data_IF_740722184361
#
_entry.id   IF_740722184361
#
_cell.length_a   1.000
_cell.length_b   1.000
_cell.length_c   1.000
_cell.angle_alpha   90.00
_cell.angle_beta   90.00
_cell.angle_gamma   90.00
#
_symmetry.space_group_name_H-M   'P 1'
#
loop_
_entity.id
_entity.type
_entity.pdbx_description
1 polymer ?
#
# COMPACT_ATOMS: atom_id res chain seq x y z
N UNK A 1 21.52 -39.52 -35.00
CA UNK A 1 20.77 -40.13 -33.68
C UNK A 1 20.99 -39.04 -32.67
N UNK A 2 21.87 -38.64 -32.43
CA UNK A 2 22.87 -38.67 -31.21
C UNK A 2 22.92 -36.56 -31.57
N UNK A 3 22.86 -36.35 -32.58
CA UNK A 3 22.72 -34.69 -32.74
C UNK A 3 21.76 -33.49 -32.61
N UNK A 4 20.35 -35.12 -32.46
CA UNK A 4 19.17 -34.21 -32.25
C UNK A 4 18.47 -34.21 -31.01
N UNK A 5 19.59 -35.38 -30.11
CA UNK A 5 19.11 -34.93 -29.07
C UNK A 5 20.02 -34.01 -28.33
N UNK A 6 21.32 -33.36 -28.59
CA UNK A 6 21.95 -32.50 -27.91
C UNK A 6 21.39 -31.17 -28.83
N UNK A 7 20.57 -31.20 -29.70
CA UNK A 7 19.95 -30.04 -30.07
C UNK A 7 19.19 -29.48 -29.08
N UNK A 8 17.76 -30.13 -29.00
CA UNK A 8 16.97 -30.39 -27.85
C UNK A 8 17.17 -30.16 -26.39
N UNK A 9 18.56 -30.95 -26.28
CA UNK A 9 18.89 -30.39 -24.89
C UNK A 9 19.34 -29.35 -24.36
N UNK A 10 20.37 -28.65 -25.34
CA UNK A 10 20.19 -26.88 -25.63
C UNK A 10 19.00 -26.26 -25.39
N UNK A 11 18.37 -26.43 -26.79
CA UNK A 11 16.90 -25.75 -26.18
C UNK A 11 16.09 -25.48 -24.81
N UNK A 12 16.29 -27.28 -24.67
CA UNK A 12 15.51 -26.88 -23.02
C UNK A 12 16.30 -26.37 -22.12
N UNK A 13 17.97 -26.43 -22.11
CA UNK A 13 18.57 -25.42 -21.28
C UNK A 13 18.70 -23.70 -21.88
N UNK A 14 17.99 -23.73 -22.88
CA UNK A 14 18.11 -22.24 -22.78
C UNK A 14 16.99 -21.58 -22.64
N UNK A 15 15.74 -21.92 -22.28
CA UNK A 15 14.88 -21.75 -21.76
C UNK A 15 14.37 -21.89 -20.25
N UNK A 16 15.05 -22.64 -19.49
CA UNK A 16 15.47 -22.23 -17.98
C UNK A 16 16.46 -21.21 -16.98
N UNK A 17 16.92 -20.34 -18.11
CA UNK A 17 17.58 -19.52 -18.14
C UNK A 17 16.72 -18.16 -18.15
N UNK A 18 16.00 -18.33 -19.02
CA UNK A 18 15.28 -16.79 -19.00
C UNK A 18 14.23 -16.90 -17.85
N UNK A 19 13.44 -17.84 -17.69
CA UNK A 19 12.47 -17.91 -16.26
C UNK A 19 13.11 -17.21 -15.35
N UNK A 20 14.67 -17.33 -14.59
CA UNK A 20 15.12 -16.98 -13.68
C UNK A 20 15.32 -15.29 -13.60
N UNK A 21 15.55 -14.59 -14.97
CA UNK A 21 15.93 -13.09 -14.82
C UNK A 21 14.63 -12.11 -15.19
N UNK A 22 13.41 -13.04 -15.04
CA UNK A 22 12.29 -11.99 -15.63
C UNK A 22 12.33 -11.70 -14.18
N UNK A 23 11.80 -13.11 -12.91
CA UNK A 23 11.51 -12.71 -11.34
C UNK A 23 12.53 -11.94 -10.55
N UNK A 24 13.71 -12.24 -11.19
CA UNK A 24 14.53 -10.94 -10.38
C UNK A 24 14.16 -10.17 -10.56
N UNK A 25 13.79 -9.06 -12.04
CA UNK A 25 13.60 -8.36 -12.51
C UNK A 25 12.80 -7.22 -12.12
N UNK A 26 11.25 -8.37 -11.58
CA UNK A 26 9.93 -7.73 -11.16
C UNK A 26 9.70 -7.45 -9.70
N UNK A 27 11.27 -8.00 -9.49
CA UNK A 27 11.34 -8.06 -7.02
C UNK A 27 11.97 -6.83 -7.59
N UNK A 28 13.12 -6.46 -7.86
CA UNK A 28 13.54 -5.07 -7.99
C UNK A 28 12.72 -3.89 -8.29
N UNK A 29 12.19 -4.44 -9.16
CA UNK A 29 11.53 -2.63 -9.65
C UNK A 29 10.44 -2.61 -8.65
N UNK A 30 9.59 -3.76 -7.85
CA UNK A 30 8.44 -3.60 -7.48
C UNK A 30 8.83 -3.63 -5.95
N UNK A 31 10.11 -4.20 -5.52
CA UNK A 31 11.37 -3.06 -4.42
C UNK A 31 11.33 -1.53 -4.28
N UNK A 32 11.96 -1.06 -5.80
CA UNK A 32 11.63 0.43 -6.02
C UNK A 32 10.43 1.00 -6.05
N UNK A 33 9.56 0.82 -6.41
CA UNK A 33 8.15 1.02 -6.57
C UNK A 33 7.50 1.34 -4.67
N UNK A 34 7.87 0.42 -4.35
CA UNK A 34 7.34 0.06 -2.41
C UNK A 34 8.30 1.03 -1.43
N UNK A 35 9.59 1.36 -1.62
CA UNK A 35 10.57 2.36 -1.22
C UNK A 35 10.20 3.51 -1.67
N UNK A 36 9.85 4.05 -3.12
CA UNK A 36 9.35 5.20 -3.62
C UNK A 36 8.45 5.86 -2.67
N UNK A 37 6.82 4.90 -2.76
CA UNK A 37 6.14 5.35 -2.08
C UNK A 37 6.07 5.29 -0.53
N UNK A 38 7.11 4.80 -0.01
CA UNK A 38 7.17 5.09 1.42
C UNK A 38 8.20 6.64 1.57
N UNK A 39 8.85 6.96 0.93
CA UNK A 39 9.87 8.19 0.98
C UNK A 39 8.36 9.42 0.46
N UNK A 40 7.58 8.66 -0.62
CA UNK A 40 6.62 9.89 -0.89
C UNK A 40 5.49 10.85 0.62
N UNK A 41 5.23 8.88 0.84
CA UNK A 41 4.48 9.44 1.86
C UNK A 41 4.79 9.90 3.50
N UNK A 42 5.97 9.62 3.61
CA UNK A 42 6.69 10.19 4.38
C UNK A 42 7.13 11.89 4.48
N UNK A 43 7.38 12.21 2.95
CA UNK A 43 6.95 13.59 2.89
C UNK A 43 5.97 14.44 2.79
N UNK A 44 4.69 13.74 2.29
CA UNK A 44 3.51 14.41 2.74
C UNK A 44 2.92 14.30 3.71
N UNK A 45 3.59 13.33 5.25
CA UNK A 45 3.54 13.62 6.42
C UNK A 45 4.34 14.43 7.13
N UNK A 46 5.63 14.77 6.44
CA UNK A 46 6.48 16.16 6.75
C UNK A 46 5.74 17.50 6.60
N UNK A 47 5.07 17.38 5.37
CA UNK A 47 4.37 18.59 4.98
C UNK A 47 2.93 18.82 5.86
N UNK A 48 2.35 17.89 6.16
CA UNK A 48 1.14 17.81 7.14
C UNK A 48 1.62 18.55 8.47
N UNK A 49 2.92 17.98 9.26
CA UNK A 49 3.26 18.74 10.46
C UNK A 49 3.80 19.20 10.43
N UNK A 50 3.89 20.30 9.15
CA UNK A 50 4.32 21.24 9.20
C UNK A 50 3.53 22.65 8.95
N UNK A 51 2.17 21.89 8.93
CA UNK A 51 1.20 22.91 8.65
C UNK A 51 0.94 24.33 10.34
N UNK A 52 0.84 25.02 10.60
CA UNK A 52 0.53 26.18 11.26
C UNK A 52 -0.31 26.31 11.95
N UNK A 53 -1.45 25.96 12.74
CA UNK A 53 -2.35 25.43 13.14
C UNK A 53 -3.29 27.03 13.03
N UNK A 54 -2.81 28.06 12.96
CA UNK A 54 -3.42 29.64 13.09
C UNK A 54 -3.12 30.29 11.95
N UNK A 55 -2.51 29.54 10.66
CA UNK A 55 -2.71 29.66 9.38
C UNK A 55 -4.37 30.10 8.60
N UNK A 56 -4.19 30.75 7.94
CA UNK A 56 -5.28 31.21 7.11
C UNK A 56 -5.90 30.21 6.33
N UNK A 57 -4.54 29.33 5.89
CA UNK A 57 -4.60 28.26 4.99
C UNK A 57 -4.38 27.00 5.61
N UNK A 58 -4.30 26.64 6.76
CA UNK A 58 -3.90 25.58 7.60
C UNK A 58 -5.28 24.44 7.10
N UNK A 59 -5.90 24.70 6.87
CA UNK A 59 -7.00 23.46 6.68
C UNK A 59 -7.55 23.77 4.80
N UNK A 60 -6.72 24.17 3.92
CA UNK A 60 -6.91 23.83 2.53
C UNK A 60 -5.96 23.21 2.59
N UNK A 61 -4.59 23.20 2.79
CA UNK A 61 -2.99 22.96 3.34
C UNK A 61 -3.32 21.57 3.35
N UNK A 62 -4.03 21.09 4.21
CA UNK A 62 -4.18 19.70 5.41
C UNK A 62 -5.31 18.71 3.78
N UNK A 63 -6.09 19.58 3.80
CA UNK A 63 -7.25 18.74 2.21
C UNK A 63 -6.71 18.96 1.24
N UNK A 64 -5.04 19.38 0.67
CA UNK A 64 -4.10 19.05 -0.72
C UNK A 64 -3.70 18.08 -0.47
N UNK A 65 -2.80 18.01 0.75
CA UNK A 65 -1.76 17.23 1.41
C UNK A 65 -2.36 15.65 1.46
N UNK A 66 -4.11 15.51 1.96
CA UNK A 66 -4.40 14.16 2.35
C UNK A 66 -5.02 13.92 0.80
N UNK A 67 -5.34 14.72 0.10
CA UNK A 67 -5.77 14.49 -1.48
C UNK A 67 -4.52 13.61 -2.01
N UNK A 68 -3.18 13.67 -1.94
CA UNK A 68 -1.97 13.70 -2.44
C UNK A 68 -1.97 12.67 -1.86
N UNK A 69 -2.08 12.30 -0.30
CA UNK A 69 -1.23 10.84 0.06
C UNK A 69 -2.38 10.25 -0.30
N UNK A 70 -3.87 10.37 -0.83
CA UNK A 70 -4.98 9.20 -1.06
C UNK A 70 -4.46 8.95 -2.44
N UNK A 71 -3.88 9.75 -3.37
CA UNK A 71 -2.79 9.58 -4.98
C UNK A 71 -1.58 8.15 -4.50
N UNK A 72 -1.02 8.55 -3.38
CA UNK A 72 -0.05 7.85 -3.13
C UNK A 72 -0.28 5.61 -2.63
N UNK A 73 -1.54 6.08 -1.89
CA UNK A 73 -2.19 4.89 -1.46
C UNK A 73 -2.94 3.99 -2.87
N UNK A 74 -3.51 5.15 -3.46
CA UNK A 74 -3.98 4.27 -4.96
C UNK A 74 -2.55 3.86 -5.82
N UNK A 75 -1.79 4.44 -5.64
CA UNK A 75 -0.42 4.24 -6.73
C UNK A 75 0.04 2.64 -5.95
N UNK A 76 0.02 2.71 -5.07
CA UNK A 76 0.77 1.27 -3.88
C UNK A 76 -0.37 0.20 -4.28
N UNK A 77 -2.00 0.62 -4.56
CA UNK A 77 -2.64 -0.92 -4.65
C UNK A 77 -2.80 -1.30 -6.26
N UNK A 78 -2.46 0.25 -7.11
CA UNK A 78 -2.24 -0.64 -8.67
C UNK A 78 -0.53 -1.46 -9.11
N UNK A 79 -0.28 -1.25 -7.75
CA UNK A 79 1.35 -2.14 -8.07
C UNK A 79 1.24 -3.72 -8.51
N UNK A 80 1.53 -4.27 -9.39
CA UNK A 80 2.05 -5.53 -9.93
C UNK A 80 2.87 -6.15 -9.08
N UNK A 81 2.38 -6.69 -7.75
CA UNK A 81 3.06 -7.24 -6.79
C UNK A 81 3.40 -8.82 -7.23
N UNK A 82 4.92 -8.91 -6.86
CA UNK A 82 5.20 -10.82 -7.37
C UNK A 82 4.16 -11.66 -6.30
N UNK A 83 4.38 -12.50 -7.17
CA UNK A 83 3.60 -13.70 -6.75
C UNK A 83 3.87 -14.44 -4.85
N UNK A 84 5.73 -14.15 -4.32
CA UNK A 84 5.92 -14.12 -3.40
C UNK A 84 5.36 -13.72 -2.03
N UNK A 85 4.59 -12.20 -2.97
CA UNK A 85 3.82 -11.43 -1.74
C UNK A 85 2.85 -10.90 -1.96
N UNK A 86 2.18 -12.01 -2.76
CA UNK A 86 0.61 -11.46 -2.93
C UNK A 86 -0.37 -11.38 -1.72
N UNK A 87 -0.12 -11.29 -0.29
CA UNK A 87 -0.79 -10.95 1.03
C UNK A 87 -0.49 -9.23 0.82
N UNK A 88 0.47 -8.50 0.36
CA UNK A 88 0.95 -7.17 0.20
C UNK A 88 -0.28 -6.42 -0.70
N UNK A 89 -1.11 -7.19 -1.57
CA UNK A 89 -2.05 -7.01 -2.48
C UNK A 89 -3.13 -6.95 -1.96
N UNK A 90 -3.83 -7.50 -1.22
CA UNK A 90 -5.26 -7.10 0.03
C UNK A 90 -4.74 -5.94 0.77
N UNK A 91 -3.36 -6.21 1.02
CA UNK A 91 -3.25 -4.86 3.07
C UNK A 91 -3.05 -3.42 1.70
N UNK A 92 -2.25 -3.30 0.50
CA UNK A 92 -2.27 -2.47 -0.43
C UNK A 92 -4.01 -1.49 -0.47
N UNK A 93 -5.04 -2.37 -1.21
CA UNK A 93 -6.33 -2.40 -1.79
C UNK A 93 -7.33 -1.98 -0.18
N UNK A 94 -6.83 -2.17 1.31
CA UNK A 94 -7.25 -2.21 1.98
C UNK A 94 -6.69 -0.80 2.38
N UNK A 95 -5.53 -0.24 2.59
CA UNK A 95 -4.90 0.95 2.37
C UNK A 95 -5.36 2.14 1.58
N UNK A 96 -5.40 1.51 0.42
CA UNK A 96 -6.27 2.48 -0.62
C UNK A 96 -7.67 3.15 -0.33
N UNK A 97 -8.38 2.21 0.19
CA UNK A 97 -9.37 2.48 0.44
C UNK A 97 -9.77 3.07 1.71
N UNK A 98 -9.50 2.94 2.72
CA UNK A 98 -9.47 3.15 4.20
C UNK A 98 -8.85 5.20 3.54
N UNK A 99 -7.73 5.49 3.19
CA UNK A 99 -6.70 6.41 2.47
C UNK A 99 -7.94 7.39 2.33
N UNK A 100 -8.77 6.62 1.29
CA UNK A 100 -9.64 7.23 0.26
C UNK A 100 -10.80 7.70 1.11
N UNK A 101 -11.61 7.04 2.32
CA UNK A 101 -12.31 7.90 3.01
C UNK A 101 -12.15 8.02 4.15
N UNK A 102 -10.47 8.39 4.40
CA UNK A 102 -10.14 9.73 5.26
C UNK A 102 -10.27 10.78 4.61
N UNK A 103 -9.88 11.23 3.68
CA UNK A 103 -9.74 11.60 2.43
C UNK A 103 -11.29 13.07 2.44
N UNK A 104 -12.46 12.10 1.90
CA UNK A 104 -13.49 11.76 2.23
C UNK A 104 -14.17 12.61 2.82
N UNK A 105 -13.77 12.42 4.87
CA UNK A 105 -14.64 12.54 5.95
C UNK A 105 -13.99 13.72 5.69
N UNK A 106 -12.63 14.01 6.07
CA UNK A 106 -11.95 15.16 6.35
C UNK A 106 -12.44 16.61 5.47
N UNK A 107 -12.90 16.12 3.76
CA UNK A 107 -13.56 17.15 3.28
C UNK A 107 -14.67 17.37 4.02
N UNK A 108 -15.88 16.37 4.38
CA UNK A 108 -16.99 16.66 4.79
C UNK A 108 -17.35 17.44 5.87
N UNK A 109 -16.21 17.42 6.70
CA UNK A 109 -15.60 17.98 8.25
C UNK A 109 -15.35 19.16 8.52
N UNK A 110 -14.84 19.73 6.81
CA UNK A 110 -15.05 21.20 7.00
C UNK A 110 -15.52 21.71 5.64
N UNK A 111 -16.81 21.35 5.16
CA UNK A 111 -17.26 21.78 4.24
C UNK A 111 -18.13 23.18 4.50
N UNK A 112 -19.16 22.87 5.74
CA UNK A 112 -19.89 23.99 6.56
C UNK A 112 -19.11 25.20 6.92
N UNK A 113 -19.96 26.39 7.67
CA UNK A 113 -19.30 26.72 8.16
C UNK A 113 -19.06 26.02 9.96
N UNK A 114 -19.39 24.94 9.99
CA UNK A 114 -19.13 24.59 11.33
C UNK A 114 -18.44 23.13 11.06
N UNK A 115 -17.22 23.03 11.83
CA UNK A 115 -16.20 22.21 11.59
C UNK A 115 -17.22 20.68 12.49
N UNK A 116 -17.23 19.62 11.73
CA UNK A 116 -17.83 18.49 12.64
C UNK A 116 -16.44 17.14 13.11
N UNK A 117 -16.71 17.71 14.51
CA UNK A 117 -15.53 16.83 15.36
C UNK A 117 -16.12 15.23 15.13
N UNK A 118 -17.40 14.72 14.82
CA UNK A 118 -17.42 13.30 14.39
C UNK A 118 -16.78 12.74 13.35
N UNK A 119 -17.17 13.72 12.42
CA UNK A 119 -16.51 13.27 10.89
C UNK A 119 -14.61 13.66 11.04
N UNK A 120 -14.11 14.45 11.53
CA UNK A 120 -13.06 14.12 11.94
C UNK A 120 -12.30 13.03 12.60
N UNK A 121 -13.24 12.60 13.95
CA UNK A 121 -12.79 11.13 14.48
C UNK A 121 -12.89 10.17 13.55
N UNK A 122 -13.96 10.48 12.81
CA UNK A 122 -14.28 8.73 11.77
C UNK A 122 -12.82 9.05 10.65
N UNK A 123 -12.58 10.09 9.84
CA UNK A 123 -12.11 10.96 9.19
C UNK A 123 -10.19 9.80 9.39
N UNK A 124 -10.10 10.35 11.23
CA UNK A 124 -8.76 9.87 11.83
C UNK A 124 -8.38 8.00 11.80
N UNK A 125 -9.59 7.56 12.59
CA UNK A 125 -9.99 6.25 12.43
C UNK A 125 -9.32 5.78 11.11
N UNK A 126 -9.78 6.47 10.40
CA UNK A 126 -9.47 5.85 8.67
C UNK A 126 -8.00 5.42 8.19
N UNK A 127 -7.67 7.24 8.60
CA UNK A 127 -6.20 7.68 8.47
C UNK A 127 -5.37 5.85 8.81
N UNK A 128 -5.30 6.38 10.26
CA UNK A 128 -5.06 5.21 10.94
C UNK A 128 -4.82 4.06 10.84
N UNK A 129 -5.74 3.65 10.36
CA UNK A 129 -5.98 1.89 9.59
C UNK A 129 -5.44 1.95 8.08
N UNK A 130 -5.42 2.61 7.46
CA UNK A 130 -4.42 3.01 6.26
C UNK A 130 -3.12 2.97 6.66
N UNK A 131 -2.52 4.13 7.44
CA UNK A 131 -1.45 3.36 7.65
C UNK A 131 -0.36 2.09 9.06
N UNK A 132 -1.82 1.96 9.52
CA UNK A 132 -1.15 0.24 10.25
C UNK A 132 -1.10 -0.81 8.60
N UNK A 133 -1.80 -0.31 7.32
CA UNK A 133 -1.86 -1.62 6.32
C UNK A 133 -0.54 -1.48 5.97
N UNK A 134 -0.16 -0.42 5.14
CA UNK A 134 1.37 -0.19 5.47
C UNK A 134 2.16 -0.65 6.06
N UNK A 135 2.41 -0.47 7.17
CA UNK A 135 2.92 -0.81 8.45
C UNK A 135 3.42 -2.31 8.19
N UNK A 136 2.01 -3.14 8.39
CA UNK A 136 2.04 -4.40 8.09
C UNK A 136 2.63 -4.69 6.75
N UNK A 137 2.65 -4.22 5.27
CA UNK A 137 3.13 -4.35 3.83
C UNK A 137 4.80 -4.39 4.31
N UNK A 138 5.18 -3.09 5.51
CA UNK A 138 6.77 -3.21 5.83
C UNK A 138 7.14 -4.29 6.45
N UNK A 139 6.97 -5.07 7.25
CA UNK A 139 6.76 -6.07 8.07
C UNK A 139 6.91 -7.35 7.07
N UNK A 140 6.00 -7.56 6.00
CA UNK A 140 5.83 -8.43 5.11
C UNK A 140 6.95 -8.70 4.73
N UNK A 141 7.22 -7.14 4.33
CA UNK A 141 8.73 -7.12 2.91
C UNK A 141 9.84 -7.67 3.75
N UNK A 142 10.03 -7.32 5.06
CA UNK A 142 10.81 -7.99 6.03
C UNK A 142 11.65 -9.59 5.93
N UNK A 143 10.22 -10.18 5.80
CA UNK A 143 10.15 -11.57 5.67
C UNK A 143 9.37 -12.15 7.51
N UNK A 144 9.16 -11.07 8.36
CA UNK A 144 8.28 -11.26 9.26
C UNK A 144 7.14 -11.13 9.21
N UNK A 145 6.24 -11.50 10.39
CA UNK A 145 4.91 -11.67 10.44
C UNK A 145 4.27 -10.76 11.24
N UNK A 146 3.80 -9.67 10.82
CA UNK A 146 3.34 -8.49 11.74
C UNK A 146 2.20 -9.14 13.30
N UNK A 147 2.52 -8.48 14.36
CA UNK A 147 1.27 -9.14 14.94
C UNK A 147 -0.30 -8.68 14.89
N UNK A 148 -0.93 -9.06 14.80
CA UNK A 148 -2.29 -8.66 14.63
C UNK A 148 -2.77 -8.22 13.34
N UNK A 149 -1.90 -8.73 12.20
CA UNK A 149 -2.37 -8.71 10.88
C UNK A 149 -3.31 -9.95 10.78
N UNK A 150 -4.36 -9.80 10.07
CA UNK A 150 -5.65 -10.65 9.69
C UNK A 150 -4.48 -11.84 8.79
N UNK A 151 -4.81 -12.99 9.70
CA UNK A 151 -4.22 -14.51 9.11
C UNK A 151 -5.18 -14.40 7.76
N UNK A 152 -4.61 -14.24 6.79
CA UNK A 152 -5.03 -14.77 5.59
C UNK A 152 -4.80 -15.78 5.27
N UNK A 153 -5.40 -16.89 5.51
CA UNK A 153 -5.53 -18.46 5.11
C UNK A 153 -5.82 -18.78 3.51
N UNK A 154 -4.65 -19.17 3.11
CA UNK A 154 -4.77 -19.76 1.85
C UNK A 154 -5.34 -20.04 0.94
N UNK A 155 -6.54 -19.94 1.13
CA UNK A 155 -7.32 -20.10 -0.34
C UNK A 155 -8.42 -19.22 -0.44
N UNK A 156 -8.15 -17.66 0.10
CA UNK A 156 -9.22 -17.07 -1.15
C UNK A 156 -10.54 -16.53 -0.67
N UNK A 157 -10.47 -17.01 0.70
CA UNK A 157 -12.31 -17.56 1.11
C UNK A 157 -12.25 -16.46 2.57
N UNK A 158 -12.76 -15.55 2.79
CA UNK A 158 -13.49 -14.53 3.59
C UNK A 158 -12.72 -14.16 4.68
N UNK A 159 -12.47 -12.69 4.92
CA UNK A 159 -12.37 -11.70 6.18
C UNK A 159 -13.27 -12.08 6.81
N UNK A 160 -13.12 -12.42 8.02
CA UNK A 160 -13.67 -12.18 9.45
C UNK A 160 -12.76 -10.85 9.82
N UNK A 161 -13.65 -9.78 10.71
CA UNK A 161 -13.11 -9.07 11.53
C UNK A 161 -13.07 -9.53 12.84
N UNK A 162 -11.64 -9.25 13.19
CA UNK A 162 -11.36 -9.83 14.84
C UNK A 162 -12.63 -9.20 15.26
N UNK A 163 -13.38 -9.41 16.43
CA UNK A 163 -14.09 -9.11 17.35
C UNK A 163 -13.81 -9.19 18.68
N UNK A 164 -12.35 -8.31 19.44
CA UNK A 164 -12.21 -8.41 20.98
C UNK A 164 -13.20 -8.78 21.25
N UNK A 165 -13.23 -9.40 22.14
CA UNK A 165 -14.16 -9.95 23.30
C UNK A 165 -14.04 -8.78 24.75
#
# INVERSE_FOLDING_TARGET
MLKRYVLILVTITSMLFFSGCGEKEELTVFKEQISNFYTEVSAIETEINAIAEDSENAVSTLLINMEQMSEQFQKLADLEVPAEFVSVEDLADDAASYMYEAVRLYGEAYEDDYVSDSLIQAASYNYESAMKRINYIAILLQGEIPEGAPVIEGDGTEFEPYVEE
#
